data_IF_849931478098
#
_entry.id   IF_849931478098
#
_cell.length_a   1.000
_cell.length_b   1.000
_cell.length_c   1.000
_cell.angle_alpha   90.00
_cell.angle_beta   90.00
_cell.angle_gamma   90.00
#
_symmetry.space_group_name_H-M   'P 1'
#
loop_
_entity.id
_entity.type
_entity.pdbx_description
1 polymer ?
#
# COMPACT_ATOMS: atom_id res chain seq x y z
N UNK A 1 46.48 -10.85 -36.09
CA UNK A 1 45.86 -10.47 -35.78
C UNK A 1 44.19 -11.18 -35.88
N UNK A 2 44.08 -11.96 -35.18
CA UNK A 2 42.59 -13.19 -35.39
C UNK A 2 41.68 -12.58 -34.40
N UNK A 3 41.06 -11.92 -34.78
CA UNK A 3 39.47 -11.06 -34.01
C UNK A 3 38.62 -12.28 -34.16
N UNK A 4 38.70 -13.53 -33.09
CA UNK A 4 37.78 -14.76 -32.72
C UNK A 4 36.43 -13.47 -32.51
N UNK A 5 35.48 -13.80 -33.43
CA UNK A 5 34.01 -13.06 -33.20
C UNK A 5 33.54 -14.44 -32.01
N UNK A 6 33.77 -14.05 -31.21
CA UNK A 6 32.49 -14.39 -30.02
C UNK A 6 31.10 -14.08 -30.00
N UNK A 7 30.66 -15.24 -30.96
CA UNK A 7 29.18 -15.21 -31.02
C UNK A 7 28.36 -15.95 -29.91
N UNK A 8 27.55 -15.10 -29.44
CA UNK A 8 27.15 -15.59 -27.84
C UNK A 8 26.01 -16.81 -28.50
N UNK A 9 26.68 -18.05 -27.35
CA UNK A 9 25.63 -19.18 -27.76
C UNK A 9 24.38 -18.34 -26.90
N UNK A 10 23.54 -19.29 -28.05
CA UNK A 10 21.93 -18.47 -27.25
C UNK A 10 21.57 -18.94 -25.83
N UNK A 11 22.21 -19.75 -25.38
CA UNK A 11 22.13 -20.09 -23.84
C UNK A 11 22.40 -19.28 -23.05
N UNK A 12 23.42 -18.43 -23.41
CA UNK A 12 24.00 -17.63 -22.26
C UNK A 12 23.35 -16.16 -22.69
N UNK A 13 22.60 -16.21 -23.28
CA UNK A 13 21.54 -15.16 -23.31
C UNK A 13 19.66 -15.46 -22.82
N UNK A 14 19.67 -16.87 -22.80
CA UNK A 14 18.61 -17.44 -22.50
C UNK A 14 17.97 -17.43 -21.10
N UNK A 15 19.47 -17.78 -19.97
CA UNK A 15 19.42 -18.21 -18.71
C UNK A 15 19.49 -16.64 -17.70
N UNK A 16 20.22 -15.59 -18.47
CA UNK A 16 20.12 -14.32 -17.40
C UNK A 16 18.61 -13.57 -17.60
N UNK A 17 17.74 -13.98 -19.27
CA UNK A 17 16.33 -13.57 -19.40
C UNK A 17 15.75 -14.44 -18.51
N UNK A 18 15.59 -14.97 -18.38
CA UNK A 18 14.73 -16.19 -17.57
C UNK A 18 14.61 -15.89 -16.12
N UNK A 19 15.97 -15.55 -16.20
CA UNK A 19 16.02 -15.12 -14.46
C UNK A 19 15.08 -13.83 -13.84
N UNK A 20 15.68 -12.73 -15.02
CA UNK A 20 15.23 -11.17 -14.81
C UNK A 20 13.89 -11.78 -14.64
N UNK A 21 12.98 -12.26 -15.70
CA UNK A 21 11.87 -12.47 -15.65
C UNK A 21 11.49 -13.15 -14.41
N UNK A 22 11.93 -13.83 -14.15
CA UNK A 22 11.40 -14.76 -13.04
C UNK A 22 11.40 -13.85 -11.33
N UNK A 23 12.67 -12.49 -11.97
CA UNK A 23 12.36 -11.76 -10.56
C UNK A 23 11.54 -10.35 -10.79
N UNK A 24 11.31 -9.85 -12.28
CA UNK A 24 10.47 -9.37 -12.16
C UNK A 24 8.88 -9.68 -11.53
N UNK A 25 8.70 -10.83 -11.65
CA UNK A 25 7.30 -11.75 -11.03
C UNK A 25 6.99 -11.42 -9.58
N UNK A 26 8.08 -11.11 -8.77
CA UNK A 26 8.09 -11.01 -6.84
C UNK A 26 8.01 -9.56 -7.02
N UNK A 27 8.32 -8.18 -7.95
CA UNK A 27 7.94 -7.09 -7.22
C UNK A 27 6.91 -6.44 -7.39
N UNK A 28 6.07 -6.93 -6.20
CA UNK A 28 4.74 -6.22 -6.46
C UNK A 28 4.74 -4.55 -5.49
N UNK A 29 4.75 -3.82 -6.10
CA UNK A 29 4.88 -2.05 -5.59
C UNK A 29 3.20 -2.25 -4.97
N UNK A 30 3.40 -2.27 -3.47
CA UNK A 30 2.19 -1.99 -2.55
C UNK A 30 2.00 -0.72 -3.33
N UNK A 31 1.28 -0.03 -3.96
CA UNK A 31 0.90 1.04 -4.04
C UNK A 31 -0.78 1.28 -3.48
N UNK A 32 -0.66 1.87 -2.02
CA UNK A 32 -1.54 1.85 -1.22
C UNK A 32 -2.68 3.51 -2.30
N UNK A 33 -3.64 3.19 -2.70
CA UNK A 33 -4.27 4.08 -3.57
C UNK A 33 -5.81 4.67 -2.41
N UNK A 34 -5.63 5.77 -2.08
CA UNK A 34 -7.18 6.04 -0.84
C UNK A 34 -8.15 6.40 -1.91
N UNK A 35 -9.02 6.08 -1.32
CA UNK A 35 -10.40 6.50 -2.12
C UNK A 35 -11.39 6.39 -1.64
N UNK A 36 -12.49 7.71 -1.98
CA UNK A 36 -14.01 8.15 -1.12
C UNK A 36 -14.74 7.22 -0.65
N UNK A 37 -14.98 6.25 -1.06
CA UNK A 37 -15.66 5.08 -0.76
C UNK A 37 -15.22 3.78 -0.97
N UNK A 38 -13.99 3.51 0.00
CA UNK A 38 -13.10 2.15 0.15
C UNK A 38 -14.41 0.98 0.15
N UNK A 39 -15.21 1.76 1.07
CA UNK A 39 -16.00 0.40 1.88
C UNK A 39 -17.50 0.77 1.09
N UNK A 40 -17.77 1.20 0.48
CA UNK A 40 -19.45 1.18 -0.23
C UNK A 40 -19.50 -0.43 -0.89
N UNK A 41 -18.51 -1.04 -0.76
CA UNK A 41 -19.18 -2.57 -1.61
C UNK A 41 -18.92 -3.46 -0.25
N UNK A 42 -18.32 -2.86 0.70
CA UNK A 42 -18.27 -4.12 2.09
C UNK A 42 -18.98 -3.07 3.32
N UNK A 43 -19.04 -2.63 3.65
CA UNK A 43 -19.89 -1.81 5.26
C UNK A 43 -20.35 -0.34 4.38
N UNK A 44 -21.38 -0.42 3.38
CA UNK A 44 -21.41 1.00 2.45
C UNK A 44 -21.91 2.12 4.24
N UNK A 45 -22.50 1.48 5.26
CA UNK A 45 -22.86 2.64 6.47
C UNK A 45 -21.33 2.89 7.43
N UNK A 46 -20.03 2.43 7.03
CA UNK A 46 -19.19 2.98 8.09
C UNK A 46 -19.02 4.25 8.24
N UNK A 47 -19.06 5.06 7.65
CA UNK A 47 -18.75 6.34 7.62
C UNK A 47 -19.66 7.01 9.08
N UNK A 48 -21.26 6.65 8.65
CA UNK A 48 -22.05 7.19 9.43
C UNK A 48 -22.09 6.79 10.90
N UNK A 49 -22.03 5.61 10.72
CA UNK A 49 -21.39 4.67 11.80
C UNK A 49 -20.34 5.43 12.70
N UNK A 50 -19.21 5.42 12.73
CA UNK A 50 -18.39 6.46 12.60
C UNK A 50 -18.64 7.83 13.27
N UNK A 51 -19.07 8.53 12.32
CA UNK A 51 -19.38 10.05 12.95
C UNK A 51 -20.74 9.63 14.48
N UNK A 52 -21.78 8.74 13.89
CA UNK A 52 -22.50 8.76 15.09
C UNK A 52 -21.95 7.97 16.92
N UNK A 53 -21.17 7.51 16.27
CA UNK A 53 -20.21 7.18 18.02
C UNK A 53 -19.60 7.94 18.43
N UNK A 54 -18.78 8.74 17.36
CA UNK A 54 -17.74 10.04 17.93
C UNK A 54 -18.60 11.08 18.47
N UNK A 55 -19.78 11.23 18.24
CA UNK A 55 -20.91 12.36 18.38
C UNK A 55 -21.51 11.77 19.89
N UNK A 56 -21.76 10.98 19.41
CA UNK A 56 -22.28 10.23 20.91
C UNK A 56 -20.89 10.20 21.91
N UNK A 57 -20.30 9.87 21.79
CA UNK A 57 -18.42 9.81 22.63
C UNK A 57 -18.35 11.77 23.54
N UNK A 58 -18.41 12.19 22.06
CA UNK A 58 -18.15 14.01 22.11
C UNK A 58 -19.50 14.47 23.38
N UNK A 59 -20.27 14.10 23.31
CA UNK A 59 -21.53 14.24 23.96
C UNK A 59 -21.33 13.43 25.59
N UNK A 60 -20.11 12.82 25.79
CA UNK A 60 -20.42 12.18 26.74
C UNK A 60 -19.32 12.92 27.69
N UNK A 61 -18.22 12.99 26.50
CA UNK A 61 -16.51 13.62 26.68
C UNK A 61 -16.31 14.66 26.05
N UNK A 62 -16.54 15.79 26.44
CA UNK A 62 -16.16 16.77 24.96
C UNK A 62 -14.59 17.61 25.24
N UNK A 63 -13.74 16.48 25.59
CA UNK A 63 -12.27 16.39 24.78
C UNK A 63 -12.37 15.45 24.20
N UNK A 64 -13.16 14.39 24.06
CA UNK A 64 -12.86 13.30 22.80
C UNK A 64 -12.63 13.28 21.51
N UNK A 65 -13.08 14.17 20.96
CA UNK A 65 -12.51 14.85 19.93
C UNK A 65 -11.33 15.47 19.41
N UNK A 66 -10.69 15.60 20.41
CA UNK A 66 -9.44 16.50 20.72
C UNK A 66 -8.50 15.31 21.06
N UNK A 67 -8.98 13.70 21.70
CA UNK A 67 -8.10 12.77 22.09
C UNK A 67 -7.57 11.83 20.43
N UNK A 68 -9.11 11.99 19.94
CA UNK A 68 -9.32 10.94 18.73
C UNK A 68 -8.05 11.83 17.70
N UNK A 69 -8.37 13.09 17.60
CA UNK A 69 -7.17 13.61 16.85
C UNK A 69 -5.85 13.46 17.06
N UNK A 70 -5.67 13.72 18.30
CA UNK A 70 -4.28 13.11 18.81
C UNK A 70 -3.65 12.26 18.62
N UNK A 71 -4.70 11.10 18.68
CA UNK A 71 -4.50 9.93 18.56
C UNK A 71 -4.30 9.29 16.84
N UNK A 72 -4.75 9.58 16.23
CA UNK A 72 -4.44 9.88 14.71
C UNK A 72 -3.11 10.64 14.09
N UNK A 73 -2.45 10.99 15.15
CA UNK A 73 -1.30 11.65 14.72
C UNK A 73 -0.54 11.71 15.13
N UNK A 74 -0.69 10.54 16.31
CA UNK A 74 0.60 9.83 16.90
C UNK A 74 0.68 8.83 16.44
N UNK A 75 -0.42 7.84 15.82
CA UNK A 75 -0.05 6.70 15.64
C UNK A 75 0.92 6.51 13.43
N UNK A 76 0.09 7.69 13.16
CA UNK A 76 0.85 8.25 11.96
C UNK A 76 2.45 8.60 11.70
N UNK A 77 2.64 9.68 12.72
CA UNK A 77 4.06 10.58 12.69
C UNK A 77 5.07 9.67 13.79
N UNK A 78 4.50 9.00 14.55
CA UNK A 78 5.51 7.83 14.67
C UNK A 78 6.18 7.00 14.08
N UNK A 79 7.49 7.27 13.23
CA UNK A 79 8.12 6.43 12.70
C UNK A 79 9.81 6.79 12.95
#
# INVERSE_FOLDING_TARGET
MERKRNTPTIHTIISPLLFILAFTSILELSISTLSFDFYAGSCPNVELLVRNTVRSAAAFDQTAPAKLLRLVFHDCMVE
#
